data_IF_851000107160
#
_entry.id   IF_851000107160
#
_cell.length_a   1.000
_cell.length_b   1.000
_cell.length_c   1.000
_cell.angle_alpha   90.00
_cell.angle_beta   90.00
_cell.angle_gamma   90.00
#
_symmetry.space_group_name_H-M   'P 1'
#
loop_
_entity.id
_entity.type
_entity.pdbx_description
1 polymer ?
#
# COMPACT_ATOMS: atom_id res chain seq x y z
N UNK A 1 7.79 -60.25 17.62
CA UNK A 1 7.35 -59.23 16.11
C UNK A 1 7.79 -58.25 16.32
N UNK A 2 8.46 -58.13 14.95
CA UNK A 2 8.89 -56.75 15.02
C UNK A 2 8.24 -55.97 13.97
N UNK A 3 7.45 -54.52 13.91
CA UNK A 3 6.16 -54.43 13.40
C UNK A 3 7.31 -53.82 11.50
N UNK A 4 6.53 -54.39 10.37
CA UNK A 4 6.87 -53.67 9.40
C UNK A 4 6.20 -52.73 8.45
N UNK A 5 7.24 -51.54 9.12
CA UNK A 5 6.66 -49.83 9.00
C UNK A 5 6.47 -49.95 7.39
N UNK A 6 5.75 -49.16 6.67
CA UNK A 6 5.28 -49.37 5.32
C UNK A 6 5.59 -47.99 5.18
N UNK A 7 6.90 -48.49 4.77
CA UNK A 7 7.78 -47.03 3.53
C UNK A 7 6.95 -46.26 3.40
N UNK A 8 6.16 -46.56 2.14
CA UNK A 8 5.38 -45.90 1.50
C UNK A 8 4.07 -44.85 2.45
N UNK A 9 3.96 -45.58 3.63
CA UNK A 9 2.70 -44.40 4.40
C UNK A 9 3.64 -43.27 5.03
N UNK A 10 4.87 -43.67 5.63
CA UNK A 10 5.95 -42.45 6.34
C UNK A 10 6.08 -41.11 5.05
N UNK A 11 6.78 -41.95 3.93
CA UNK A 11 6.53 -40.52 3.00
C UNK A 11 5.30 -39.64 2.70
N UNK A 12 4.23 -40.39 3.14
CA UNK A 12 3.03 -39.80 2.63
C UNK A 12 2.77 -38.58 3.68
N UNK A 13 2.93 -38.92 5.15
CA UNK A 13 2.69 -38.02 6.11
C UNK A 13 3.96 -37.35 6.71
N UNK A 14 5.10 -37.74 5.99
CA UNK A 14 6.20 -36.40 5.42
C UNK A 14 5.79 -35.04 4.93
N UNK A 15 5.66 -35.96 4.03
CA UNK A 15 4.87 -34.41 2.57
C UNK A 15 3.73 -33.61 3.31
N UNK A 16 2.52 -34.36 4.02
CA UNK A 16 1.39 -33.73 4.51
C UNK A 16 1.78 -32.57 5.15
N UNK A 17 2.76 -32.80 6.08
CA UNK A 17 3.36 -32.36 7.40
C UNK A 17 3.77 -31.16 6.81
N UNK A 18 4.75 -31.41 5.84
CA UNK A 18 5.72 -29.93 5.16
C UNK A 18 4.73 -29.17 4.47
N UNK A 19 3.35 -29.56 3.83
CA UNK A 19 2.44 -28.44 2.82
C UNK A 19 2.28 -27.60 4.16
N UNK A 20 1.61 -28.30 4.89
CA UNK A 20 0.75 -27.51 6.70
C UNK A 20 1.84 -26.45 7.24
N UNK A 21 3.09 -26.71 7.30
CA UNK A 21 3.98 -25.74 8.10
C UNK A 21 4.41 -24.72 7.12
N UNK A 22 4.52 -25.00 5.37
CA UNK A 22 4.53 -23.94 4.54
C UNK A 22 3.54 -23.00 4.74
N UNK A 23 2.54 -23.24 4.52
CA UNK A 23 1.13 -22.46 4.46
C UNK A 23 1.10 -21.70 5.81
N UNK A 24 1.58 -22.09 6.74
CA UNK A 24 1.76 -21.05 8.15
C UNK A 24 2.40 -20.10 8.43
N UNK A 25 3.84 -20.74 8.02
CA UNK A 25 5.06 -19.78 8.23
C UNK A 25 4.66 -18.28 6.92
N UNK A 26 4.26 -18.87 6.07
CA UNK A 26 3.79 -17.94 4.84
C UNK A 26 2.68 -16.82 5.58
N UNK A 27 2.01 -17.58 6.21
CA UNK A 27 0.86 -16.39 6.60
C UNK A 27 0.97 -15.90 8.26
N UNK A 28 2.10 -16.45 8.47
CA UNK A 28 2.89 -15.65 9.92
C UNK A 28 4.16 -14.42 9.61
N UNK A 29 4.73 -14.76 8.43
CA UNK A 29 5.97 -13.64 8.00
C UNK A 29 4.83 -12.19 6.90
N UNK A 30 3.70 -13.02 6.61
CA UNK A 30 2.71 -11.83 5.85
C UNK A 30 1.97 -11.29 6.64
N UNK A 31 1.50 -11.86 8.12
CA UNK A 31 0.71 -10.43 9.18
C UNK A 31 1.45 -9.83 10.19
N UNK A 32 2.77 -10.47 10.01
CA UNK A 32 3.83 -9.91 11.24
C UNK A 32 4.68 -8.89 10.50
N UNK A 33 4.38 -9.18 9.14
CA UNK A 33 4.92 -7.53 8.49
C UNK A 33 3.78 -6.17 8.29
N UNK A 34 2.33 -6.88 9.08
CA UNK A 34 1.47 -5.51 9.04
C UNK A 34 1.13 -4.88 10.48
N UNK A 35 2.07 -5.87 10.66
CA UNK A 35 1.90 -4.99 12.49
C UNK A 35 3.20 -4.53 12.78
N UNK A 36 4.42 -4.74 12.67
CA UNK A 36 5.79 -4.28 12.80
C UNK A 36 5.96 -2.95 12.28
N UNK A 37 5.43 -2.22 11.15
CA UNK A 37 5.31 -1.26 10.48
C UNK A 37 4.62 0.14 10.82
N UNK A 38 3.60 -0.42 11.96
CA UNK A 38 2.68 0.54 12.59
C UNK A 38 3.27 1.37 13.61
N UNK A 39 5.02 1.30 14.21
CA UNK A 39 5.29 1.85 15.22
C UNK A 39 6.57 2.77 15.06
N UNK A 40 6.88 3.62 14.22
CA UNK A 40 7.92 3.79 13.69
C UNK A 40 7.91 5.27 12.97
N UNK A 41 6.42 5.85 13.09
CA UNK A 41 6.89 7.36 12.63
C UNK A 41 5.77 8.24 12.87
N UNK A 42 6.22 8.68 14.27
CA UNK A 42 5.58 9.79 15.18
C UNK A 42 6.37 11.13 14.90
N UNK A 43 7.61 10.98 13.99
CA UNK A 43 8.11 12.42 14.09
C UNK A 43 8.19 13.41 13.05
N UNK A 44 7.72 14.63 13.30
CA UNK A 44 7.28 15.73 12.76
C UNK A 44 5.44 15.60 11.81
N UNK A 45 4.78 16.14 12.56
CA UNK A 45 4.12 17.10 12.08
C UNK A 45 4.61 18.61 11.89
N UNK A 46 5.16 19.14 10.83
CA UNK A 46 5.22 20.63 10.56
C UNK A 46 4.67 21.18 9.20
N UNK A 47 3.78 22.12 9.70
CA UNK A 47 3.19 22.74 8.49
C UNK A 47 4.40 23.22 7.86
N UNK A 48 3.99 22.17 6.45
CA UNK A 48 4.79 23.26 5.01
C UNK A 48 4.42 24.34 4.27
N UNK A 49 5.19 25.09 4.25
CA UNK A 49 4.88 26.26 4.03
C UNK A 49 5.09 26.18 2.27
N UNK A 50 4.13 27.20 1.85
CA UNK A 50 3.74 27.74 0.33
C UNK A 50 4.71 27.55 -0.36
N UNK A 51 4.00 27.22 -2.29
CA UNK A 51 4.57 27.34 -3.38
C UNK A 51 5.71 26.44 -3.74
N UNK A 52 6.13 25.40 -4.57
CA UNK A 52 6.82 25.42 -4.93
C UNK A 52 6.91 23.68 -6.03
N UNK A 53 6.17 24.27 -7.60
CA UNK A 53 6.31 23.69 -8.92
C UNK A 53 5.12 22.18 -8.56
N UNK A 54 4.15 22.58 -8.65
CA UNK A 54 2.99 21.92 -8.09
C UNK A 54 2.53 20.37 -8.53
N UNK A 55 2.12 19.10 -7.43
CA UNK A 55 1.77 18.43 -8.20
C UNK A 55 0.25 18.74 -8.94
N UNK A 56 0.34 18.36 -9.94
CA UNK A 56 -1.43 18.30 -11.32
C UNK A 56 -2.03 18.14 -11.16
N UNK A 57 -3.39 18.30 -11.78
CA UNK A 57 -4.28 17.24 -12.44
C UNK A 57 -4.59 18.06 -13.98
N UNK A 58 -4.34 17.04 -14.90
CA UNK A 58 -4.67 17.07 -16.74
C UNK A 58 -5.04 16.94 -16.32
N UNK A 59 -6.97 17.57 -16.47
CA UNK A 59 -8.25 15.98 -16.85
C UNK A 59 -8.44 14.97 -16.16
N UNK A 60 -8.33 14.13 -16.53
CA UNK A 60 -8.05 12.72 -15.33
C UNK A 60 -6.88 12.32 -14.62
N UNK A 61 -5.63 12.65 -15.66
CA UNK A 61 -4.58 12.29 -15.08
C UNK A 61 -3.84 13.44 -13.42
N UNK A 62 -3.69 12.78 -12.93
CA UNK A 62 -3.18 13.38 -11.85
C UNK A 62 -1.34 13.28 -11.62
N UNK A 63 -0.47 14.04 -11.40
CA UNK A 63 0.67 14.00 -11.13
C UNK A 63 1.14 14.86 -9.90
N UNK A 64 1.55 13.72 -8.75
CA UNK A 64 2.19 14.03 -7.62
C UNK A 64 3.31 13.88 -7.43
N UNK A 65 4.43 15.22 -7.33
CA UNK A 65 5.43 15.25 -7.03
C UNK A 65 5.70 14.76 -5.60
N UNK A 66 7.09 14.07 -5.05
CA UNK A 66 7.51 13.76 -3.70
C UNK A 66 6.95 14.71 -2.34
N UNK A 67 6.59 14.60 -1.31
CA UNK A 67 6.10 15.61 -0.65
C UNK A 67 5.42 16.31 -0.62
N UNK A 68 4.85 16.49 -2.19
CA UNK A 68 4.27 17.59 -2.52
C UNK A 68 2.35 16.95 -2.08
N UNK A 69 1.53 17.63 -1.93
CA UNK A 69 0.24 17.66 -1.59
C UNK A 69 -0.62 18.11 -2.75
N UNK A 70 -2.28 17.24 -3.18
CA UNK A 70 -3.20 17.52 -4.10
C UNK A 70 -4.16 17.11 -3.45
N UNK A 71 -5.26 17.91 -3.90
CA UNK A 71 -6.81 17.07 -3.25
C UNK A 71 -7.21 17.32 -4.26
N UNK A 72 -8.12 16.35 -3.94
CA UNK A 72 -8.80 15.25 -5.04
C UNK A 72 -9.89 14.81 -4.41
N UNK A 73 -11.18 15.20 -4.79
CA UNK A 73 -12.92 15.12 -4.07
C UNK A 73 -12.53 14.54 -2.66
N UNK A 74 -12.13 16.06 -1.79
CA UNK A 74 -12.10 16.02 -0.13
C UNK A 74 -11.14 15.33 0.45
N UNK A 75 -10.15 14.65 -0.88
CA UNK A 75 -9.29 13.91 -0.08
C UNK A 75 -7.69 14.33 -0.32
N UNK A 76 -7.31 15.14 0.45
CA UNK A 76 -5.52 15.67 0.27
C UNK A 76 -4.85 13.94 0.04
N UNK A 77 -3.78 14.00 -1.18
CA UNK A 77 -2.85 13.11 -1.46
C UNK A 77 -0.88 13.39 -1.20
N UNK A 78 -0.55 12.60 -0.31
CA UNK A 78 1.18 13.28 -0.63
C UNK A 78 1.76 12.03 -0.60
N UNK A 79 2.51 11.90 -1.79
CA UNK A 79 3.57 10.85 -2.35
C UNK A 79 4.50 11.00 -1.44
N UNK A 80 4.66 10.26 -0.52
CA UNK A 80 6.44 10.02 0.12
C UNK A 80 7.39 9.24 -0.62
N UNK A 81 7.11 8.51 -1.74
CA UNK A 81 8.01 8.15 -2.46
C UNK A 81 7.91 6.55 -2.65
N UNK A 82 8.98 5.70 -2.72
CA UNK A 82 8.92 4.36 -3.01
C UNK A 82 9.45 3.82 -1.60
N UNK A 83 8.99 3.10 -0.81
CA UNK A 83 9.46 2.25 0.09
C UNK A 83 9.31 0.98 -0.20
N UNK A 84 10.61 0.21 0.15
CA UNK A 84 10.66 -1.11 -0.16
C UNK A 84 9.78 -1.36 -1.33
N UNK A 85 10.04 -1.29 -2.21
CA UNK A 85 9.42 -1.19 -3.44
C UNK A 85 7.97 -0.93 -3.73
N UNK A 86 7.01 -0.65 -2.57
CA UNK A 86 5.61 -0.24 -2.24
C UNK A 86 5.78 1.41 -2.47
N UNK A 87 4.76 1.84 -2.79
CA UNK A 87 4.09 3.13 -3.05
C UNK A 87 3.62 3.52 -1.89
N UNK A 88 4.82 4.60 -1.00
CA UNK A 88 4.08 4.97 0.16
C UNK A 88 3.34 6.40 -0.28
N UNK A 89 1.82 6.15 0.08
CA UNK A 89 1.06 7.89 0.07
C UNK A 89 0.65 7.89 1.37
N UNK A 90 0.01 8.65 1.67
CA UNK A 90 -0.16 9.68 3.00
C UNK A 90 -1.94 10.31 2.34
N UNK A 91 -2.42 10.08 3.27
CA UNK A 91 -4.22 10.12 2.48
C UNK A 91 -4.46 11.25 3.87
N UNK A 92 -4.90 12.49 3.49
CA UNK A 92 -5.83 13.09 4.87
C UNK A 92 -7.31 13.34 4.18
N UNK A 93 -8.09 12.96 5.32
CA UNK A 93 -9.21 12.69 5.08
C UNK A 93 -10.09 14.27 5.51
N UNK A 94 -10.07 15.05 4.38
CA UNK A 94 -10.04 16.33 5.15
C UNK A 94 -11.45 16.94 5.84
N UNK A 95 -12.50 15.68 5.14
CA UNK A 95 -13.97 16.03 6.31
C UNK A 95 -14.22 15.64 8.11
N UNK A 96 -13.31 14.27 7.42
CA UNK A 96 -13.36 13.81 9.19
C UNK A 96 -11.56 14.01 10.23
N UNK A 97 -10.47 13.88 9.32
CA UNK A 97 -9.79 14.39 10.31
C UNK A 97 -8.93 14.89 9.05
N UNK A 98 -8.77 16.22 8.91
CA UNK A 98 -7.79 17.13 8.24
C UNK A 98 -6.30 17.27 8.77
N UNK A 99 -6.38 16.75 10.18
CA UNK A 99 -4.99 16.72 10.24
C UNK A 99 -3.75 15.57 10.15
N UNK A 100 -4.88 14.30 10.32
CA UNK A 100 -3.92 13.31 10.69
C UNK A 100 -4.01 12.37 9.22
N UNK A 101 -2.36 12.12 8.84
CA UNK A 101 -2.05 11.47 7.79
C UNK A 101 -2.56 9.78 7.86
N UNK A 102 -2.95 9.16 7.28
CA UNK A 102 -3.49 7.69 6.98
C UNK A 102 -2.36 6.97 5.99
N UNK A 103 -0.92 6.82 6.49
CA UNK A 103 -0.11 6.25 5.52
C UNK A 103 -0.34 5.20 5.27
N UNK A 104 -0.80 4.98 3.31
CA UNK A 104 -1.07 3.89 3.09
C UNK A 104 0.38 3.03 2.26
N UNK A 105 0.98 2.04 1.87
CA UNK A 105 1.77 1.64 1.43
C UNK A 105 1.07 0.51 0.18
N UNK A 106 1.43 0.58 -1.15
CA UNK A 106 0.64 0.14 -2.15
C UNK A 106 1.56 -0.72 -3.04
N UNK A 107 1.17 -1.91 -3.33
CA UNK A 107 2.12 -3.01 -4.75
C UNK A 107 1.63 -1.79 -5.92
N UNK A 108 3.13 -2.13 -6.97
CA UNK A 108 2.58 -1.70 -7.97
C UNK A 108 1.41 -2.44 -8.47
N UNK A 109 1.61 -3.85 -8.56
CA UNK A 109 0.75 -4.54 -8.99
C UNK A 109 -1.40 -4.24 -8.76
N UNK A 110 -1.29 -3.73 -7.31
CA UNK A 110 -2.66 -3.44 -7.04
C UNK A 110 -2.66 -2.27 -7.63
N UNK A 111 -1.84 -0.91 -7.29
CA UNK A 111 -1.81 0.11 -8.21
C UNK A 111 -2.31 0.22 -9.57
N UNK A 112 -1.98 -0.86 -10.22
CA UNK A 112 -2.11 -1.11 -11.98
C UNK A 112 -3.86 -1.66 -11.65
N UNK A 113 -4.13 -2.43 -11.14
CA UNK A 113 -5.65 -2.85 -11.20
C UNK A 113 -5.98 -1.91 -10.87
N UNK A 114 -6.17 -1.09 -9.75
CA UNK A 114 -7.10 0.12 -9.59
C UNK A 114 -7.29 0.06 -7.96
N UNK A 115 -7.11 1.63 -7.38
CA UNK A 115 -6.91 1.43 -5.73
C UNK A 115 -7.80 2.69 -5.45
N UNK A 116 -8.67 2.47 -4.33
CA UNK A 116 -9.48 2.87 -4.11
C UNK A 116 -9.22 3.69 -2.63
N UNK A 117 -8.98 5.40 -2.78
CA UNK A 117 -8.75 6.34 -1.80
C UNK A 117 -9.75 7.40 -1.51
N UNK A 118 -9.66 7.12 -0.70
CA UNK A 118 -11.22 7.91 -0.42
C UNK A 118 -12.52 7.46 -1.10
N UNK A 119 -13.45 8.82 -1.41
CA UNK A 119 -14.17 8.44 -2.72
C UNK A 119 -13.67 8.40 -3.97
N UNK A 120 -12.35 8.33 -4.40
CA UNK A 120 -12.04 8.24 -5.49
C UNK A 120 -11.12 6.97 -5.86
N UNK A 121 -11.16 6.17 -7.37
CA UNK A 121 -10.61 5.24 -7.44
C UNK A 121 -9.39 5.80 -8.45
N UNK A 122 -8.26 5.39 -8.63
CA UNK A 122 -7.10 5.67 -9.38
C UNK A 122 -6.62 4.39 -9.76
N UNK A 123 -6.23 4.54 -10.83
CA UNK A 123 -5.02 3.53 -11.72
C UNK A 123 -3.66 3.97 -11.67
N UNK A 124 -2.86 3.28 -11.29
CA UNK A 124 -1.42 3.94 -11.42
C UNK A 124 -0.89 3.53 -13.24
N UNK A 125 -0.37 4.94 -13.32
CA UNK A 125 0.34 5.31 -15.10
C UNK A 125 1.51 4.78 -15.17
N UNK A 126 2.46 5.29 -13.57
CA UNK A 126 3.90 5.55 -13.61
C UNK A 126 4.62 6.04 -12.23
N UNK A 127 5.50 5.17 -11.85
CA UNK A 127 5.42 5.54 -10.61
C UNK A 127 7.71 5.47 -10.76
N UNK A 128 7.85 6.50 -9.97
CA UNK A 128 9.58 6.71 -9.82
C UNK A 128 9.43 7.00 -8.33
N UNK A 129 10.86 7.51 -7.97
CA UNK A 129 11.47 7.70 -6.14
C UNK A 129 10.88 9.42 -6.08
N UNK A 130 10.38 9.66 -7.19
CA UNK A 130 10.20 11.36 -7.06
C UNK A 130 8.63 12.06 -7.49
N UNK A 131 8.18 10.85 -8.46
CA UNK A 131 6.68 11.44 -9.07
C UNK A 131 6.32 10.13 -8.93
N UNK A 132 4.75 10.14 -8.97
CA UNK A 132 3.38 9.52 -9.32
C UNK A 132 2.85 9.67 -9.54
N UNK A 133 2.05 8.70 -10.70
CA UNK A 133 1.38 9.61 -11.85
C UNK A 133 -0.04 8.53 -11.96
N UNK A 134 -1.04 8.80 -11.62
CA UNK A 134 -2.30 8.23 -11.57
C UNK A 134 -3.28 8.81 -12.57
N UNK A 135 -4.04 8.06 -13.32
CA UNK A 135 -5.42 8.38 -13.95
C UNK A 135 -6.43 8.07 -13.04
N UNK A 136 -7.35 9.13 -12.71
CA UNK A 136 -8.80 8.97 -11.75
C UNK A 136 -9.61 8.36 -12.81
N UNK A 137 -10.27 6.86 -12.46
CA UNK A 137 -10.60 6.40 -13.09
C UNK A 137 -12.68 6.64 -12.66
N UNK A 138 -12.75 7.17 -11.55
CA UNK A 138 -13.71 7.35 -10.81
C UNK A 138 -14.10 7.90 -9.84
N UNK A 139 -15.24 8.85 -9.57
CA UNK A 139 -15.20 9.20 -8.63
C UNK A 139 -16.46 9.06 -7.73
N UNK A 140 -16.99 8.69 -7.15
CA UNK A 140 -18.04 8.29 -6.35
C UNK A 140 -18.75 10.00 -5.60
N UNK A 141 -19.79 9.56 -6.71
CA UNK A 141 -20.68 11.46 -6.58
C UNK A 141 -21.88 10.52 -4.74
N UNK A 142 -21.67 11.37 -4.42
CA UNK A 142 -22.17 11.62 -3.08
C UNK A 142 -23.45 12.62 -3.01
#
# INVERSE_FOLDING_TARGET
MKPNIDKAGIFSMLIITGLITAIGSYIYFFVDWRNNSFLQDTSQRRAIPEFQEDSKIFGTRIVLRKDKSITVNKTRLVFKGLEKKMIHLDVFLLELDPESAYPRFISKADAQKGIRVGNSTFKLLKVNRKTLQLKLIDTYKT
#
